data_IF_716773841799
#
_entry.id   IF_716773841799
#
_cell.length_a   1.000
_cell.length_b   1.000
_cell.length_c   1.000
_cell.angle_alpha   90.00
_cell.angle_beta   90.00
_cell.angle_gamma   90.00
#
_symmetry.space_group_name_H-M   'P 1'
#
loop_
_entity.id
_entity.type
_entity.pdbx_description
1 polymer ?
#
# COMPACT_ATOMS: atom_id res chain seq x y z
N UNK A 1 -8.77 6.56 12.18
CA UNK A 1 -7.91 6.89 13.33
C UNK A 1 -8.20 5.53 13.84
N UNK A 2 -6.98 5.30 15.09
CA UNK A 2 -6.94 3.60 15.69
C UNK A 2 -7.13 4.26 17.14
N UNK A 3 -8.13 3.41 17.78
CA UNK A 3 -8.44 3.72 19.58
C UNK A 3 -7.71 2.81 20.27
N UNK A 4 -6.48 3.45 21.32
CA UNK A 4 -5.59 2.37 22.09
C UNK A 4 -6.18 2.60 23.58
N UNK A 5 -6.01 1.42 24.62
CA UNK A 5 -6.93 1.91 25.72
C UNK A 5 -5.62 1.89 26.42
N UNK A 6 -5.50 3.16 26.99
CA UNK A 6 -4.30 3.53 27.79
C UNK A 6 -4.84 3.59 29.45
N UNK A 7 -3.99 3.33 30.44
CA UNK A 7 -4.18 3.70 31.64
C UNK A 7 -3.77 4.56 32.11
N UNK A 8 -4.31 5.58 32.83
CA UNK A 8 -4.42 6.87 33.33
C UNK A 8 -3.23 6.64 34.33
N UNK A 9 -2.00 7.17 34.31
CA UNK A 9 -1.17 6.67 35.59
C UNK A 9 -1.93 7.28 37.18
N UNK A 10 -2.66 8.73 36.81
CA UNK A 10 -3.28 8.99 38.31
C UNK A 10 -4.75 7.93 38.72
N UNK A 11 -4.98 7.87 38.28
CA UNK A 11 -7.00 7.61 38.45
C UNK A 11 -6.95 5.94 37.91
N UNK A 12 -5.84 5.18 37.50
CA UNK A 12 -6.00 4.07 37.10
C UNK A 12 -7.21 3.72 36.32
N UNK A 13 -7.98 4.52 35.73
CA UNK A 13 -9.33 3.90 34.97
C UNK A 13 -8.61 3.87 33.42
N UNK A 14 -9.05 2.62 32.64
CA UNK A 14 -8.95 2.72 31.32
C UNK A 14 -9.86 3.58 30.47
N UNK A 15 -8.57 4.32 29.55
CA UNK A 15 -9.20 5.69 28.68
C UNK A 15 -9.15 5.47 27.47
N UNK A 16 -10.22 5.40 26.74
CA UNK A 16 -9.90 5.14 25.19
C UNK A 16 -9.51 6.11 24.31
N UNK A 17 -8.18 6.45 24.09
CA UNK A 17 -7.40 7.74 22.92
C UNK A 17 -7.50 7.50 21.73
N UNK A 18 -7.90 8.37 21.17
CA UNK A 18 -7.95 8.49 19.49
C UNK A 18 -5.93 8.60 19.64
N UNK A 19 -5.47 7.65 18.26
CA UNK A 19 -4.30 7.96 17.78
C UNK A 19 -4.40 7.84 17.04
N UNK A 20 -2.98 8.75 16.26
CA UNK A 20 -2.73 8.73 14.53
C UNK A 20 -2.40 7.23 14.27
N UNK A 21 -2.77 6.49 13.53
CA UNK A 21 -2.86 5.73 12.72
C UNK A 21 -1.37 5.57 11.73
N UNK A 22 -0.23 5.12 11.83
CA UNK A 22 1.10 5.06 11.40
C UNK A 22 0.79 4.19 10.29
N UNK A 23 0.66 5.11 8.82
CA UNK A 23 0.59 4.75 7.70
C UNK A 23 1.58 4.00 6.89
N UNK A 24 2.02 2.74 6.84
CA UNK A 24 3.29 1.76 6.24
C UNK A 24 3.43 2.43 4.59
N UNK A 25 4.60 3.03 4.40
CA UNK A 25 4.57 4.06 2.80
C UNK A 25 5.16 2.26 2.26
N UNK A 26 4.09 2.37 0.76
CA UNK A 26 4.43 0.74 0.11
C UNK A 26 5.61 1.41 -1.62
N UNK A 27 6.38 2.32 -0.47
CA UNK A 27 7.38 3.02 -2.00
C UNK A 27 8.80 2.86 -0.35
N UNK A 28 9.92 2.18 -1.12
CA UNK A 28 11.04 2.85 -0.34
C UNK A 28 12.31 3.52 -1.27
N UNK A 29 12.89 4.02 -0.86
CA UNK A 29 14.06 4.00 -1.09
C UNK A 29 15.43 3.28 -1.74
N UNK A 30 16.01 2.89 -2.92
CA UNK A 30 17.39 2.57 -2.76
C UNK A 30 18.53 3.21 -2.59
N UNK A 31 19.77 2.42 -2.38
CA UNK A 31 20.66 3.14 -2.48
C UNK A 31 21.30 4.00 -3.31
N UNK A 32 20.80 4.17 -4.64
CA UNK A 32 20.95 4.75 -5.73
C UNK A 32 20.30 6.26 -5.42
N UNK A 33 19.42 6.23 -4.35
CA UNK A 33 18.57 7.56 -3.79
C UNK A 33 17.26 7.15 -4.82
N UNK A 34 17.15 6.35 -5.30
CA UNK A 34 15.78 6.42 -6.21
C UNK A 34 14.69 6.35 -5.33
N UNK A 35 13.40 6.41 -5.51
CA UNK A 35 12.46 6.05 -5.13
C UNK A 35 11.68 5.04 -5.96
N UNK A 36 11.56 3.77 -5.39
CA UNK A 36 10.72 2.50 -5.69
C UNK A 36 9.74 2.03 -5.43
N UNK A 37 8.12 2.26 -6.08
CA UNK A 37 7.02 2.13 -5.49
C UNK A 37 6.58 0.92 -6.16
N UNK A 38 5.86 -0.17 -4.93
CA UNK A 38 4.93 -1.38 -5.46
C UNK A 38 3.14 -1.02 -5.29
N UNK A 39 2.89 -1.45 -6.43
CA UNK A 39 1.30 -1.40 -6.60
C UNK A 39 0.90 -2.45 -5.85
N UNK A 40 -0.32 -2.69 -4.78
CA UNK A 40 -0.71 -4.18 -3.67
C UNK A 40 -2.21 -3.69 -4.35
N UNK A 41 -2.71 -4.96 -4.17
CA UNK A 41 -3.72 -5.48 -4.14
C UNK A 41 -4.14 -6.58 -3.06
N UNK A 42 -4.44 -5.68 -1.71
CA UNK A 42 -4.57 -6.48 -0.90
C UNK A 42 -3.35 -7.12 -0.03
N UNK A 43 -2.86 -8.28 0.05
CA UNK A 43 -1.74 -8.63 0.65
C UNK A 43 -0.78 -9.22 -0.63
N UNK A 44 -1.33 -8.95 -2.12
CA UNK A 44 -0.24 -9.24 -3.01
C UNK A 44 -0.19 -8.22 -3.87
N UNK A 45 1.26 -8.55 -4.31
CA UNK A 45 1.53 -7.12 -5.20
C UNK A 45 1.34 -7.28 -6.43
N UNK A 46 0.96 -6.24 -7.51
CA UNK A 46 0.40 -6.51 -8.96
C UNK A 46 1.48 -6.44 -9.53
N UNK A 47 1.77 -7.20 -10.52
CA UNK A 47 2.83 -6.95 -11.62
C UNK A 47 2.98 -6.14 -12.82
N UNK A 48 3.06 -5.01 -12.71
CA UNK A 48 2.32 -4.09 -14.00
C UNK A 48 3.20 -4.56 -15.42
N UNK A 49 4.15 -5.22 -15.20
CA UNK A 49 5.08 -5.41 -16.26
C UNK A 49 5.50 -7.00 -16.03
N UNK A 50 5.83 -8.18 -16.61
CA UNK A 50 5.99 -9.40 -16.04
C UNK A 50 7.61 -9.00 -15.52
N UNK A 51 7.67 -9.52 -14.32
CA UNK A 51 9.40 -9.48 -13.72
C UNK A 51 9.80 -8.13 -13.43
N UNK A 52 8.33 -7.03 -12.74
CA UNK A 52 8.51 -5.37 -12.38
C UNK A 52 7.38 -5.66 -11.50
N UNK A 53 7.82 -5.80 -10.46
CA UNK A 53 6.63 -5.27 -9.55
C UNK A 53 6.51 -3.73 -8.76
N UNK A 54 8.08 -3.22 -9.32
CA UNK A 54 7.70 -1.73 -8.47
C UNK A 54 8.00 -1.10 -9.97
N UNK A 55 7.70 0.51 -9.78
CA UNK A 55 7.89 1.49 -10.92
C UNK A 55 8.74 2.15 -9.76
N UNK A 56 10.34 2.66 -10.35
CA UNK A 56 11.25 2.91 -9.93
C UNK A 56 11.28 4.98 -10.56
N UNK A 57 11.27 5.62 -9.64
CA UNK A 57 11.08 7.02 -9.91
C UNK A 57 12.22 7.52 -9.52
N UNK A 58 12.86 9.22 -9.83
CA UNK A 58 13.92 9.63 -9.81
C UNK A 58 13.35 10.24 -8.47
N UNK A 59 12.71 11.22 -7.91
CA UNK A 59 11.93 12.17 -6.95
C UNK A 59 10.79 11.66 -6.37
N UNK A 60 10.29 11.87 -5.06
CA UNK A 60 9.25 12.10 -4.30
C UNK A 60 8.13 12.49 -4.99
N UNK A 61 8.43 13.93 -5.84
CA UNK A 61 7.52 14.49 -6.61
C UNK A 61 7.02 13.67 -8.10
N UNK A 62 7.85 12.89 -8.41
CA UNK A 62 7.70 11.94 -9.39
C UNK A 62 7.21 10.70 -8.91
N UNK A 63 7.54 10.26 -7.82
CA UNK A 63 6.32 9.52 -6.96
C UNK A 63 4.95 10.05 -7.04
N UNK A 64 4.43 10.67 -6.94
CA UNK A 64 3.19 11.43 -7.10
C UNK A 64 2.30 11.32 -8.52
N UNK A 65 3.02 11.79 -9.60
CA UNK A 65 2.64 11.57 -10.65
C UNK A 65 2.83 10.29 -11.30
N UNK A 66 3.17 9.55 -10.84
CA UNK A 66 4.17 8.14 -11.26
C UNK A 66 2.31 7.19 -10.34
N UNK A 67 1.52 7.61 -9.17
CA UNK A 67 0.62 7.32 -8.80
C UNK A 67 -0.88 7.76 -9.46
N UNK A 68 -0.69 9.11 -10.03
CA UNK A 68 -2.01 9.47 -10.38
C UNK A 68 -1.78 8.91 -11.96
N UNK A 69 -0.60 8.99 -12.69
CA UNK A 69 -0.61 7.97 -14.10
C UNK A 69 -1.30 6.40 -14.01
N UNK A 70 -0.97 5.72 -12.71
CA UNK A 70 -2.16 4.32 -12.39
C UNK A 70 -3.43 4.30 -11.94
N UNK A 71 -3.29 6.01 -11.36
CA UNK A 71 -4.86 6.00 -10.97
C UNK A 71 -5.59 6.02 -11.98
N UNK A 72 -5.43 6.77 -13.04
CA UNK A 72 -6.00 6.89 -14.43
C UNK A 72 -5.93 5.54 -14.96
N UNK A 73 -5.05 4.87 -15.17
CA UNK A 73 -4.94 3.33 -15.95
C UNK A 73 -5.83 2.28 -15.30
N UNK A 74 -6.15 2.68 -13.57
CA UNK A 74 -6.84 1.57 -13.30
C UNK A 74 -8.57 2.35 -13.48
N UNK A 75 -8.68 3.35 -13.58
CA UNK A 75 -9.81 3.82 -13.92
C UNK A 75 -10.54 3.44 -15.76
N UNK A 76 -9.65 3.18 -16.38
CA UNK A 76 -9.29 2.83 -17.85
C UNK A 76 -9.56 1.52 -17.85
N UNK A 77 -9.38 0.86 -16.72
CA UNK A 77 -9.36 -0.89 -17.03
C UNK A 77 -8.63 -1.37 -17.42
N UNK A 78 -7.34 -0.58 -17.92
CA UNK A 78 -6.49 -1.04 -18.77
C UNK A 78 -4.92 -2.43 -17.29
N UNK A 79 -5.84 -2.59 -16.06
CA UNK A 79 -4.88 -3.01 -14.88
C UNK A 79 -6.12 -4.00 -14.67
N UNK A 80 -6.80 -4.37 -15.33
CA UNK A 80 -8.46 -5.36 -14.71
C UNK A 80 -7.93 -6.75 -14.91
N UNK A 81 -7.08 -7.10 -15.80
CA UNK A 81 -6.67 -8.26 -16.26
C UNK A 81 -5.91 -8.94 -15.42
N UNK A 82 -4.33 -7.74 -14.67
CA UNK A 82 -3.31 -8.29 -13.42
C UNK A 82 -4.62 -8.40 -12.40
N UNK A 83 -5.30 -7.33 -11.45
CA UNK A 83 -6.26 -7.64 -10.81
C UNK A 83 -6.86 -8.23 -10.45
N UNK A 84 -7.39 -9.34 -11.68
CA UNK A 84 -8.62 -10.51 -11.39
C UNK A 84 -7.14 -12.01 -10.94
N UNK A 85 -6.13 -11.57 -11.73
CA UNK A 85 -5.13 -12.79 -11.19
C UNK A 85 -4.80 -12.87 -9.90
N UNK A 86 -4.56 -11.42 -9.66
CA UNK A 86 -4.35 -11.38 -8.16
C UNK A 86 -5.12 -11.88 -6.97
N UNK A 87 -6.76 -11.34 -7.47
CA UNK A 87 -7.82 -11.46 -6.91
C UNK A 87 -7.88 -13.49 -6.96
N UNK A 88 -7.57 -13.73 -7.88
CA UNK A 88 -7.69 -15.28 -8.23
C UNK A 88 -6.32 -16.04 -7.20
N UNK A 89 -5.63 -15.52 -7.48
CA UNK A 89 -4.12 -15.94 -6.36
C UNK A 89 -4.68 -15.62 -4.95
N UNK A 90 -4.68 -14.57 -4.60
CA UNK A 90 -5.24 -14.29 -3.19
C UNK A 90 -6.88 -15.38 -2.38
N UNK A 91 -7.95 -15.05 -3.67
CA UNK A 91 -9.03 -16.08 -3.17
C UNK A 91 -8.59 -17.37 -2.92
N UNK A 92 -7.70 -18.15 -3.51
CA UNK A 92 -7.20 -19.18 -3.30
C UNK A 92 -6.42 -19.47 -2.12
N UNK A 93 -6.24 -18.76 -1.37
CA UNK A 93 -5.87 -18.54 -0.16
C UNK A 93 -6.65 -18.53 1.27
N UNK A 94 -8.17 -18.18 0.45
CA UNK A 94 -9.06 -18.09 1.83
C UNK A 94 -9.67 -19.42 1.97
N UNK A 95 -9.83 -20.28 1.08
CA UNK A 95 -10.13 -22.08 1.18
C UNK A 95 -9.15 -22.37 2.51
N UNK A 96 -10.03 -22.24 3.64
CA UNK A 96 -9.53 -22.90 5.14
C UNK A 96 -11.11 -23.61 5.45
#
# INVERSE_FOLDING_TARGET
MKFRSIKDKETGIRKQVEVPKRIKPWWFQTEEGKVCVSIRYGACTIELAKGKPSIQVDSAEDLIKALETVKVAVEAGDLDTQIELASSSLGSGFKR
#
